data_IF_890957468431
#
_entry.id   IF_890957468431
#
_cell.length_a   1.000
_cell.length_b   1.000
_cell.length_c   1.000
_cell.angle_alpha   90.00
_cell.angle_beta   90.00
_cell.angle_gamma   90.00
#
_symmetry.space_group_name_H-M   'P 1'
#
loop_
_entity.id
_entity.type
_entity.pdbx_description
1 polymer ?
#
# COMPACT_ATOMS: atom_id res chain seq x y z
N UNK A 1 -8.84 19.68 -4.13
CA UNK A 1 -8.82 19.99 -5.48
C UNK A 1 -9.33 18.76 -6.05
N UNK A 2 -10.65 18.75 -6.35
CA UNK A 2 -11.80 17.33 -6.46
C UNK A 2 -11.21 17.17 -8.11
N UNK A 3 -11.00 15.97 -8.31
CA UNK A 3 -10.35 15.62 -9.80
C UNK A 3 -11.75 14.60 -10.15
N UNK A 4 -11.60 14.59 -11.57
CA UNK A 4 -13.01 13.84 -11.67
C UNK A 4 -13.09 11.92 -11.16
N UNK A 5 -11.76 11.80 -10.95
CA UNK A 5 -11.71 10.14 -10.25
C UNK A 5 -12.54 10.48 -7.88
N UNK A 6 -12.88 11.83 -8.13
CA UNK A 6 -13.55 11.89 -6.21
C UNK A 6 -15.08 11.98 -6.60
N UNK A 7 -15.24 11.19 -7.98
CA UNK A 7 -16.98 11.47 -8.06
C UNK A 7 -16.97 9.84 -7.63
N UNK A 8 -16.67 9.09 -7.96
CA UNK A 8 -17.03 7.43 -7.61
C UNK A 8 -17.54 7.96 -5.47
N UNK A 9 -19.17 7.27 -5.69
CA UNK A 9 -19.21 6.90 -4.34
C UNK A 9 -18.57 6.67 -2.77
N UNK A 10 -17.68 5.49 -3.15
CA UNK A 10 -17.09 4.69 -2.46
C UNK A 10 -15.86 5.65 -1.95
N UNK A 11 -15.67 7.02 -2.69
CA UNK A 11 -14.78 7.96 -2.20
C UNK A 11 -15.67 8.99 -0.80
N UNK A 12 -16.53 9.05 -0.95
CA UNK A 12 -17.54 9.73 -0.30
C UNK A 12 -18.00 8.82 1.19
N UNK A 13 -17.74 7.53 1.20
CA UNK A 13 -18.36 6.69 1.59
C UNK A 13 -16.67 6.38 2.96
N UNK A 14 -15.79 6.35 2.11
CA UNK A 14 -14.38 6.24 2.88
C UNK A 14 -13.95 7.60 3.42
N UNK A 15 -14.36 8.62 2.74
CA UNK A 15 -14.75 9.99 3.81
C UNK A 15 -15.30 9.56 5.04
N UNK A 16 -16.73 9.09 5.09
CA UNK A 16 -17.44 9.04 6.16
C UNK A 16 -17.03 8.36 7.29
N UNK A 17 -16.05 7.48 6.82
CA UNK A 17 -15.34 6.55 8.31
C UNK A 17 -14.46 7.53 9.33
N UNK A 18 -14.36 9.06 8.84
CA UNK A 18 -13.49 9.75 9.73
C UNK A 18 -13.65 9.89 10.95
N UNK A 19 -14.80 10.02 11.67
CA UNK A 19 -15.27 9.62 13.05
C UNK A 19 -14.90 9.07 13.64
N UNK A 20 -15.02 7.40 13.02
CA UNK A 20 -14.68 6.32 13.53
C UNK A 20 -13.22 6.12 13.80
N UNK A 21 -12.36 6.54 12.42
CA UNK A 21 -11.05 6.32 12.42
C UNK A 21 -10.21 7.61 13.66
N UNK A 22 -11.17 8.45 14.06
CA UNK A 22 -10.41 9.44 14.64
C UNK A 22 -10.87 9.17 16.23
N UNK A 23 -11.97 8.57 16.87
CA UNK A 23 -12.16 8.05 17.76
C UNK A 23 -11.31 7.03 18.50
N UNK A 24 -10.95 5.61 17.17
CA UNK A 24 -9.57 4.88 17.36
C UNK A 24 -8.68 5.04 17.50
N UNK A 25 -8.01 6.09 17.35
CA UNK A 25 -6.69 6.72 16.54
C UNK A 25 -5.40 6.60 17.95
N UNK A 26 -5.68 6.78 19.35
CA UNK A 26 -4.95 6.42 20.16
C UNK A 26 -4.62 4.94 20.52
N UNK A 27 -5.74 4.07 20.42
CA UNK A 27 -6.30 2.96 20.72
C UNK A 27 -5.25 2.72 19.42
N UNK A 28 -5.37 2.28 18.16
CA UNK A 28 -4.36 1.61 17.12
C UNK A 28 -3.02 1.92 17.47
N UNK A 29 -2.48 3.41 17.79
CA UNK A 29 -0.99 3.71 18.39
C UNK A 29 -0.66 2.76 19.49
N UNK A 30 -1.90 2.78 20.34
CA UNK A 30 -1.00 1.75 21.62
C UNK A 30 -1.06 0.35 21.30
N UNK A 31 -1.83 0.16 20.64
CA UNK A 31 -2.31 -1.47 20.10
C UNK A 31 -1.59 -1.75 18.88
N UNK A 32 -0.88 -0.80 18.15
CA UNK A 32 -0.11 -1.17 17.12
C UNK A 32 -1.09 -2.17 15.74
N UNK A 33 -2.56 -1.73 15.93
CA UNK A 33 -3.28 -2.78 14.75
C UNK A 33 -4.79 -2.02 14.74
N UNK A 34 -5.36 -1.82 14.11
CA UNK A 34 -6.17 -1.60 13.61
C UNK A 34 -6.97 -1.39 14.74
N UNK A 35 -8.34 -1.23 15.13
CA UNK A 35 -9.38 -1.09 15.96
C UNK A 35 -10.15 -2.17 15.41
N UNK A 36 -11.20 -3.08 15.76
CA UNK A 36 -12.26 -3.88 15.71
C UNK A 36 -13.25 -3.00 15.31
N UNK A 37 -13.52 -2.15 15.41
CA UNK A 37 -14.47 -0.58 14.69
C UNK A 37 -14.32 -0.05 13.64
N UNK A 38 -13.17 0.01 13.51
CA UNK A 38 -12.07 0.74 12.06
C UNK A 38 -11.90 -0.33 11.21
N UNK A 39 -11.66 -1.50 10.97
CA UNK A 39 -11.83 -2.57 10.64
C UNK A 39 -12.87 -3.30 9.70
N UNK A 40 -14.54 -3.67 10.66
CA UNK A 40 -15.69 -3.55 10.91
C UNK A 40 -15.97 -2.51 9.60
N UNK A 41 -15.78 -1.22 9.87
CA UNK A 41 -15.98 -0.27 8.38
C UNK A 41 -15.64 -0.29 7.65
N UNK A 42 -13.82 -0.55 7.78
CA UNK A 42 -13.37 -0.90 5.64
C UNK A 42 -13.95 -1.92 5.45
N UNK A 43 -14.28 -3.01 6.05
CA UNK A 43 -15.00 -4.37 5.59
C UNK A 43 -16.73 -3.96 5.07
N UNK A 44 -17.12 -3.21 5.31
CA UNK A 44 -18.40 -2.58 5.11
C UNK A 44 -18.10 -1.90 4.01
N UNK A 45 -17.36 -0.69 3.86
CA UNK A 45 -16.75 -0.23 2.22
C UNK A 45 -16.55 -1.01 1.32
N UNK A 46 -15.95 -2.50 1.37
CA UNK A 46 -15.21 -3.07 0.71
C UNK A 46 -13.96 -2.87 0.43
N UNK A 47 -13.08 -1.68 1.14
CA UNK A 47 -11.81 -1.48 0.87
C UNK A 47 -10.96 -2.55 0.85
N UNK A 48 -11.24 -3.63 2.05
CA UNK A 48 -9.85 -4.51 1.77
C UNK A 48 -10.35 -5.73 0.04
N UNK A 49 -10.75 -6.04 -0.18
CA UNK A 49 -11.16 -6.27 -1.76
C UNK A 49 -11.50 -5.90 -2.94
N UNK A 50 -11.03 -4.51 -2.89
CA UNK A 50 -11.50 -3.73 -4.27
C UNK A 50 -10.69 -4.08 -5.32
N UNK A 51 -10.25 -4.94 -5.48
CA UNK A 51 -9.93 -5.73 -7.12
C UNK A 51 -10.48 -7.13 -7.28
N UNK A 52 -11.12 -7.43 -6.15
CA UNK A 52 -11.63 -8.81 -6.18
C UNK A 52 -12.98 -8.75 -7.05
N UNK A 53 -12.88 -9.69 -8.31
CA UNK A 53 -13.47 -10.27 -9.63
C UNK A 53 -14.93 -9.71 -9.05
N UNK A 54 -15.98 -9.93 -9.73
CA UNK A 54 -17.10 -9.52 -10.09
C UNK A 54 -17.73 -11.07 -10.13
N UNK A 55 -17.63 -11.93 -10.64
CA UNK A 55 -17.62 -13.54 -10.61
C UNK A 55 -17.48 -14.10 -9.29
N UNK A 56 -16.48 -13.61 -8.15
CA UNK A 56 -16.70 -13.61 -6.82
C UNK A 56 -17.00 -12.63 -5.73
N UNK A 57 -18.76 -12.06 -6.45
CA UNK A 57 -19.15 -11.21 -5.79
C UNK A 57 -18.22 -10.12 -5.45
N UNK A 58 -17.37 -10.03 -6.19
CA UNK A 58 -16.04 -8.53 -5.53
C UNK A 58 -16.87 -7.09 -6.73
N UNK A 59 -16.01 -6.28 -6.29
CA UNK A 59 -16.27 -4.52 -6.35
C UNK A 59 -15.46 -4.62 -7.95
N UNK A 60 -14.94 -5.02 -7.91
CA UNK A 60 -13.84 -5.16 -9.34
C UNK A 60 -13.50 -3.27 -10.04
N UNK A 61 -13.06 -2.99 -8.75
CA UNK A 61 -12.83 -1.32 -9.04
C UNK A 61 -12.06 -1.02 -10.01
N UNK A 62 -12.25 -0.24 -10.95
CA UNK A 62 -10.99 0.79 -11.57
C UNK A 62 -9.49 0.99 -10.78
N UNK A 63 -8.80 1.30 -11.13
CA UNK A 63 -7.37 1.39 -10.65
C UNK A 63 -7.50 3.04 -10.53
N UNK A 64 -8.21 4.27 -11.17
CA UNK A 64 -7.92 5.41 -10.45
C UNK A 64 -9.18 5.40 -9.10
N UNK A 65 -10.12 4.82 -9.35
CA UNK A 65 -11.07 4.41 -8.17
C UNK A 65 -10.02 4.14 -6.51
N UNK A 66 -9.59 2.64 -7.08
CA UNK A 66 -8.74 2.36 -5.64
C UNK A 66 -7.70 3.36 -5.36
N UNK A 67 -6.77 4.04 -6.46
CA UNK A 67 -6.51 5.20 -5.88
C UNK A 67 -6.86 5.49 -5.14
N UNK A 68 -8.09 6.62 -5.21
CA UNK A 68 -9.25 7.36 -4.83
C UNK A 68 -9.54 6.88 -3.55
N UNK A 69 -10.00 5.63 -3.34
CA UNK A 69 -10.43 5.31 -1.65
C UNK A 69 -8.88 5.20 -0.83
N UNK A 70 -8.00 4.83 -1.36
CA UNK A 70 -6.47 4.74 -0.55
C UNK A 70 -5.78 5.87 0.09
N UNK A 71 -6.46 6.68 -1.17
CA UNK A 71 -6.19 8.33 -1.14
C UNK A 71 -6.83 9.03 0.03
N UNK A 72 -8.08 9.00 0.12
CA UNK A 72 -8.99 9.40 1.09
C UNK A 72 -8.70 8.62 2.76
N UNK A 73 -8.84 7.07 3.04
CA UNK A 73 -8.71 6.53 3.60
C UNK A 73 -6.90 6.64 4.64
N UNK A 74 -6.07 7.17 3.13
CA UNK A 74 -4.85 7.36 4.07
C UNK A 74 -4.71 8.94 4.83
N UNK A 75 -5.59 9.49 4.06
CA UNK A 75 -5.83 10.98 4.63
C UNK A 75 -6.60 11.07 6.24
N UNK A 76 -7.66 10.44 6.35
CA UNK A 76 -8.42 10.13 7.48
C UNK A 76 -6.92 9.59 8.41
N UNK A 77 -5.77 8.75 8.05
CA UNK A 77 -4.90 7.81 8.79
C UNK A 77 -3.77 7.01 8.09
N UNK A 78 -2.95 7.16 8.11
CA UNK A 78 -1.60 6.21 7.07
C UNK A 78 -1.85 4.97 7.56
N UNK A 79 -1.80 4.56 8.57
CA UNK A 79 -1.62 2.82 8.95
C UNK A 79 -3.72 2.59 8.22
N UNK A 80 -4.69 3.17 7.94
CA UNK A 80 -5.59 2.85 7.70
C UNK A 80 -5.53 2.83 6.03
N UNK A 81 -5.44 3.80 6.01
CA UNK A 81 -5.01 3.34 4.19
C UNK A 81 -3.78 2.71 3.71
N UNK A 82 -2.65 2.61 4.58
CA UNK A 82 -1.64 1.23 4.14
C UNK A 82 -2.42 0.04 4.04
N UNK A 83 -3.12 -0.22 5.15
CA UNK A 83 -3.92 -1.93 5.51
C UNK A 83 -4.96 -2.30 4.08
N UNK A 84 -5.77 -0.80 3.65
CA UNK A 84 -6.64 -1.11 2.80
C UNK A 84 -5.87 -0.95 1.40
N UNK A 85 -4.70 -0.37 0.64
CA UNK A 85 -3.61 -0.39 0.03
C UNK A 85 -2.94 -1.99 -0.10
N UNK A 86 -2.63 -2.67 0.96
CA UNK A 86 -2.27 -4.17 1.25
C UNK A 86 -3.13 -5.38 0.88
N UNK A 87 -4.31 -5.00 1.41
CA UNK A 87 -5.24 -6.18 1.05
C UNK A 87 -5.78 -5.91 -0.48
N UNK A 88 -6.14 -5.00 -0.75
CA UNK A 88 -6.70 -4.43 -2.33
C UNK A 88 -5.27 -4.60 -3.16
N UNK A 89 -4.16 -4.83 -3.02
CA UNK A 89 -3.10 -5.44 -4.27
C UNK A 89 -3.22 -6.79 -3.84
N UNK A 90 -3.60 -7.17 -2.53
CA UNK A 90 -3.77 -8.91 -2.14
C UNK A 90 -4.60 -9.34 -2.73
N UNK A 91 -6.14 -8.25 -3.37
CA UNK A 91 -7.15 -9.37 -3.90
C UNK A 91 -6.36 -9.39 -5.68
N UNK A 92 -5.46 -8.79 -5.91
CA UNK A 92 -5.19 -10.00 -7.37
C UNK A 92 -4.66 -10.96 -7.32
N UNK A 93 -4.49 -11.50 -6.44
CA UNK A 93 -4.07 -13.16 -6.19
C UNK A 93 -5.03 -14.10 -6.65
N UNK A 94 -6.38 -13.39 -6.81
CA UNK A 94 -7.52 -14.18 -7.05
C UNK A 94 -7.31 -14.40 -8.59
N UNK A 95 -6.55 -14.12 -9.58
CA UNK A 95 -5.96 -14.15 -10.77
C UNK A 95 -5.47 -15.16 -11.31
N UNK A 96 -4.66 -15.79 -10.17
CA UNK A 96 -3.66 -16.85 -10.39
C UNK A 96 -4.55 -17.87 -9.93
N UNK A 97 -5.42 -18.13 -8.85
CA UNK A 97 -5.96 -19.55 -8.34
C UNK A 97 -6.76 -20.01 -9.47
N UNK A 98 -6.85 -21.26 -9.11
CA UNK A 98 -8.30 -22.09 -9.93
C UNK A 98 -9.61 -21.41 -9.32
N UNK A 99 -10.42 -21.60 -10.58
CA UNK A 99 -11.84 -20.61 -9.79
C UNK A 99 -12.16 -21.48 -8.65
N UNK A 100 -12.49 -22.88 -8.28
CA UNK A 100 -12.99 -22.90 -6.84
C UNK A 100 -11.85 -22.70 -5.83
N UNK A 101 -10.62 -22.48 -5.54
CA UNK A 101 -9.62 -22.15 -4.93
C UNK A 101 -9.62 -20.63 -4.61
N UNK A 102 -10.21 -19.88 -6.30
CA UNK A 102 -10.36 -18.53 -6.06
C UNK A 102 -11.82 -18.09 -5.53
N UNK A 103 -12.90 -18.69 -5.30
CA UNK A 103 -14.18 -19.18 -5.01
C UNK A 103 -13.67 -18.93 -3.58
N UNK A 104 -13.74 -19.83 -3.16
CA UNK A 104 -13.10 -20.83 -1.53
C UNK A 104 -12.42 -19.53 -0.89
N UNK A 105 -11.38 -18.45 -1.42
CA UNK A 105 -10.34 -17.80 -0.61
C UNK A 105 -11.27 -16.60 -0.79
N UNK A 106 -11.39 -15.99 -2.00
CA UNK A 106 -11.97 -14.49 -2.32
C UNK A 106 -13.32 -14.79 -2.21
N UNK A 107 -14.21 -15.12 -2.45
CA UNK A 107 -15.64 -15.49 -2.21
C UNK A 107 -16.47 -14.43 -0.89
N UNK A 108 -16.08 -15.20 0.18
CA UNK A 108 -16.16 -14.37 1.49
C UNK A 108 -15.99 -12.99 1.51
N UNK A 109 -17.20 -12.06 2.35
CA UNK A 109 -17.18 -11.05 2.02
C UNK A 109 -16.28 -10.32 2.85
N UNK A 110 -15.35 -10.51 3.74
CA UNK A 110 -14.91 -10.65 4.91
C UNK A 110 -13.47 -10.49 4.41
N UNK A 111 -13.09 -10.91 2.97
CA UNK A 111 -11.53 -11.27 2.87
C UNK A 111 -11.05 -10.56 3.41
N UNK A 112 -9.99 -10.77 3.90
CA UNK A 112 -8.65 -9.33 3.82
C UNK A 112 -7.44 -10.45 4.07
N UNK A 113 -6.14 -9.81 3.14
CA UNK A 113 -5.11 -10.29 2.65
C UNK A 113 -4.15 -9.69 3.32
N UNK A 114 -3.39 -10.18 3.88
CA UNK A 114 -1.84 -9.57 4.47
C UNK A 114 -0.41 -10.39 4.31
N UNK A 115 0.61 -9.98 4.18
CA UNK A 115 1.63 -10.69 3.85
C UNK A 115 2.13 -9.97 2.56
N UNK A 116 3.40 -10.41 1.81
CA UNK A 116 4.24 -10.09 0.50
C UNK A 116 4.64 -11.23 -0.28
N UNK A 117 4.85 -10.50 -1.75
CA UNK A 117 5.67 -11.63 -2.87
C UNK A 117 6.48 -11.92 -2.35
N UNK A 118 7.71 -11.63 -1.68
CA UNK A 118 9.33 -11.64 -1.52
C UNK A 118 9.13 -13.25 -0.74
N UNK A 119 10.60 -13.70 -1.79
CA UNK A 119 10.63 -15.55 -1.55
C UNK A 119 11.41 -15.60 -0.10
N UNK A 120 11.12 -15.70 0.92
CA UNK A 120 11.50 -15.63 2.39
C UNK A 120 11.50 -17.30 2.62
N UNK A 121 10.42 -17.66 2.44
CA UNK A 121 9.89 -19.17 3.53
C UNK A 121 10.53 -20.07 1.95
N UNK A 122 10.34 -21.51 2.41
CA UNK A 122 10.95 -22.53 2.08
C UNK A 122 9.92 -23.54 1.14
N UNK A 123 9.57 -24.29 0.24
CA UNK A 123 8.66 -25.12 -0.51
C UNK A 123 9.09 -26.43 -0.48
N UNK A 124 8.93 -27.80 -0.02
CA UNK A 124 9.40 -28.46 -0.45
C UNK A 124 8.11 -29.46 -1.62
N UNK A 125 8.16 -29.73 -2.33
CA UNK A 125 7.13 -30.22 -3.47
C UNK A 125 6.84 -32.00 -2.80
N UNK A 126 5.55 -32.15 -2.48
CA UNK A 126 5.22 -33.57 -1.92
C UNK A 126 3.65 -33.83 -3.17
N UNK A 127 3.19 -34.98 -2.80
CA UNK A 127 2.38 -35.45 -3.49
C UNK A 127 1.06 -34.78 -3.13
N UNK A 128 0.42 -33.57 -3.96
CA UNK A 128 -0.83 -32.89 -4.71
C UNK A 128 -0.22 -31.34 -3.93
N UNK A 129 0.65 -30.82 -3.53
CA UNK A 129 1.24 -29.86 -3.22
C UNK A 129 2.74 -29.86 -2.67
N UNK A 130 2.89 -28.59 -1.71
CA UNK A 130 3.97 -28.54 -1.01
C UNK A 130 3.90 -28.35 0.58
N UNK A 131 5.16 -28.53 1.07
CA UNK A 131 5.03 -28.16 2.64
C UNK A 131 6.01 -26.88 3.26
N UNK A 132 5.60 -26.23 3.51
CA UNK A 132 6.09 -24.83 3.45
C UNK A 132 6.48 -24.49 5.13
N UNK A 133 7.78 -23.96 5.03
CA UNK A 133 8.11 -23.29 5.89
C UNK A 133 9.13 -22.10 5.87
N UNK A 134 9.03 -21.20 6.86
CA UNK A 134 9.59 -19.78 7.24
C UNK A 134 9.08 -18.96 7.85
N UNK A 135 9.84 -17.73 8.22
CA UNK A 135 9.77 -16.35 8.10
C UNK A 135 9.28 -15.58 7.60
N UNK A 136 8.14 -15.42 7.45
CA UNK A 136 7.82 -13.90 6.45
C UNK A 136 7.77 -12.96 7.20
N UNK A 137 8.28 -11.78 6.92
CA UNK A 137 8.34 -10.13 7.48
C UNK A 137 7.28 -9.40 6.79
N UNK A 138 6.52 -8.44 7.34
CA UNK A 138 6.06 -7.22 7.29
C UNK A 138 4.40 -7.35 6.88
N UNK A 139 3.73 -8.19 7.60
CA UNK A 139 2.55 -8.62 7.49
C UNK A 139 1.77 -7.86 7.83
N UNK A 140 1.19 -7.02 7.14
CA UNK A 140 0.89 -5.08 6.92
C UNK A 140 -0.73 -5.78 7.31
N UNK A 141 -1.25 -5.71 8.06
CA UNK A 141 -2.74 -6.05 8.52
C UNK A 141 -2.60 -7.15 8.95
N UNK A 142 -1.67 -8.32 9.15
CA UNK A 142 -2.08 -9.28 9.63
C UNK A 142 -3.09 -9.66 11.30
N UNK A 143 -3.15 -8.42 11.97
CA UNK A 143 -4.10 -8.86 12.89
C UNK A 143 -5.65 -8.50 12.55
N UNK A 144 -5.87 -8.61 11.80
CA UNK A 144 -7.34 -8.79 10.91
C UNK A 144 -6.95 -9.21 9.65
N UNK A 145 -5.92 -9.76 8.95
CA UNK A 145 -6.33 -10.84 8.17
C UNK A 145 -7.08 -12.31 7.93
N UNK A 146 -8.02 -12.23 6.98
CA UNK A 146 -8.54 -13.51 6.99
C UNK A 146 -7.82 -14.84 6.09
N UNK A 147 -6.37 -14.23 5.39
CA UNK A 147 -5.14 -14.99 4.55
C UNK A 147 -4.10 -14.10 4.68
N UNK A 148 -3.00 -15.10 5.00
CA UNK A 148 -1.55 -14.62 4.70
C UNK A 148 -1.05 -15.11 3.73
N UNK A 149 -0.12 -14.88 3.22
CA UNK A 149 0.90 -14.55 2.08
C UNK A 149 1.75 -14.88 2.29
N UNK A 150 2.44 -16.68 2.08
CA UNK A 150 3.56 -17.05 2.06
C UNK A 150 4.29 -17.28 0.84
N UNK A 151 4.98 -16.46 0.48
CA UNK A 151 6.25 -16.83 -0.71
C UNK A 151 8.10 -17.37 -0.71
N UNK A 152 7.46 -18.42 -1.19
CA UNK A 152 9.02 -19.33 -1.08
C UNK A 152 9.61 -19.60 -1.79
N UNK A 153 10.81 -20.07 -1.85
CA UNK A 153 12.12 -20.70 -2.76
C UNK A 153 11.05 -22.66 -2.59
N UNK A 154 11.25 -22.78 -3.78
CA UNK A 154 11.00 -23.97 -3.76
C UNK A 154 12.21 -25.04 -4.06
N UNK A 155 12.19 -25.84 -2.96
CA UNK A 155 13.66 -26.41 -2.59
C UNK A 155 13.60 -27.90 -2.94
N UNK A 156 14.80 -28.80 -3.11
CA UNK A 156 14.85 -29.97 -3.47
C UNK A 156 15.33 -30.31 -2.09
N UNK A 157 14.88 -31.43 -0.94
CA UNK A 157 15.02 -31.78 0.72
C UNK A 157 16.33 -33.22 0.09
N UNK A 158 16.48 -33.73 -1.28
CA UNK A 158 17.33 -34.40 -1.63
C UNK A 158 18.44 -34.16 -2.12
N UNK A 159 18.38 -32.92 -2.13
CA UNK A 159 20.15 -32.15 -2.87
C UNK A 159 19.88 -31.26 -1.76
N UNK A 160 20.27 -30.99 -0.16
CA UNK A 160 20.78 -30.16 0.96
C UNK A 160 19.87 -29.30 0.57
N UNK A 161 18.51 -29.56 0.29
CA UNK A 161 17.82 -27.84 0.22
C UNK A 161 17.89 -26.97 -1.11
N UNK A 162 19.02 -27.17 -1.90
CA UNK A 162 19.47 -26.59 -2.56
C UNK A 162 17.61 -26.18 -3.96
N UNK A 163 17.86 -24.65 -4.28
CA UNK A 163 16.81 -24.09 -4.77
C UNK A 163 16.23 -24.94 -6.36
N UNK A 164 15.38 -25.23 -6.27
CA UNK A 164 14.90 -25.70 -7.97
C UNK A 164 15.14 -24.39 -8.74
N UNK A 165 15.29 -24.86 -9.92
CA UNK A 165 15.73 -23.69 -10.69
C UNK A 165 14.84 -24.01 -12.49
N UNK A 166 14.18 -23.04 -12.48
CA UNK A 166 13.94 -22.89 -14.18
C UNK A 166 14.73 -23.49 -15.39
N UNK A 167 14.35 -23.74 -17.14
CA UNK A 167 15.05 -23.91 -17.78
C UNK A 167 16.00 -22.47 -18.10
N UNK A 168 15.70 -21.34 -17.85
CA UNK A 168 16.38 -20.21 -17.44
C UNK A 168 17.78 -20.13 -16.59
N UNK A 169 17.36 -21.13 -15.79
CA UNK A 169 18.75 -21.08 -14.32
C UNK A 169 18.08 -20.16 -13.02
N UNK A 170 16.59 -19.88 -13.61
CA UNK A 170 16.15 -18.60 -12.16
C UNK A 170 15.52 -19.60 -10.79
N UNK A 171 15.83 -18.99 -9.32
CA UNK A 171 15.18 -20.15 -8.91
C UNK A 171 13.42 -20.20 -8.96
N UNK A 172 12.77 -21.20 -8.87
CA UNK A 172 11.20 -21.47 -8.60
C UNK A 172 10.63 -20.82 -7.48
N UNK A 173 9.72 -20.04 -7.68
CA UNK A 173 8.99 -19.41 -6.57
C UNK A 173 7.36 -20.01 -6.41
N UNK A 174 7.55 -20.11 -5.22
CA UNK A 174 6.28 -20.72 -5.12
C UNK A 174 5.35 -19.67 -3.93
N UNK A 175 4.05 -19.09 -4.36
CA UNK A 175 3.40 -18.01 -2.94
C UNK A 175 2.25 -19.07 -2.77
N UNK A 176 1.98 -19.27 -1.94
CA UNK A 176 0.62 -20.18 -0.86
C UNK A 176 0.09 -18.85 -0.06
N UNK A 177 -1.46 -19.12 0.12
CA UNK A 177 -2.50 -18.20 0.94
C UNK A 177 -2.20 -19.82 2.41
N UNK A 178 -2.00 -18.71 3.65
CA UNK A 178 -2.13 -19.22 4.55
C UNK A 178 -3.73 -18.77 5.75
N UNK A 179 -3.95 -19.80 6.05
CA UNK A 179 -4.52 -19.17 7.37
C UNK A 179 -4.33 -18.40 8.77
N UNK A 180 -4.77 -17.61 9.48
CA UNK A 180 -3.78 -17.24 10.17
C UNK A 180 -3.91 -18.73 11.68
N UNK A 181 -4.66 -19.04 11.77
CA UNK A 181 -4.44 -20.39 12.72
C UNK A 181 -3.20 -21.62 12.16
N UNK A 182 -3.04 -21.23 10.96
CA UNK A 182 -1.93 -22.23 10.51
C UNK A 182 -0.43 -21.57 10.77
N UNK A 183 -0.53 -19.63 10.97
CA UNK A 183 0.95 -19.22 11.64
C UNK A 183 0.99 -19.03 12.93
N UNK A 184 2.31 -18.74 13.23
CA UNK A 184 2.76 -18.14 14.60
C UNK A 184 3.10 -16.76 14.51
N UNK A 185 2.05 -15.49 15.11
CA UNK A 185 2.46 -14.52 14.93
C UNK A 185 4.44 -14.32 15.97
N UNK A 186 4.70 -13.13 15.64
CA UNK A 186 6.04 -12.62 16.20
C UNK A 186 5.64 -11.56 15.82
N UNK A 187 5.63 -9.64 17.59
CA UNK A 187 5.40 -9.25 17.82
C UNK A 187 6.67 -8.22 17.11
N UNK A 188 7.37 -7.93 16.06
CA UNK A 188 8.45 -7.07 15.55
C UNK A 188 7.65 -5.78 15.06
N UNK A 189 6.70 -5.32 15.09
CA UNK A 189 6.17 -4.30 14.72
C UNK A 189 6.72 -2.84 15.32
N UNK A 190 7.60 -2.63 16.10
CA UNK A 190 8.15 -1.61 16.64
C UNK A 190 8.91 -0.63 15.57
N UNK A 191 8.18 0.42 15.23
CA UNK A 191 8.71 1.13 14.04
C UNK A 191 8.41 2.65 14.26
N UNK A 192 9.32 3.54 13.47
CA UNK A 192 8.97 5.34 13.80
C UNK A 192 7.25 5.71 13.52
N UNK A 193 6.63 4.86 12.08
CA UNK A 193 5.15 5.22 11.79
C UNK A 193 4.42 4.16 11.22
N UNK A 194 3.46 4.63 10.55
CA UNK A 194 2.47 3.27 10.35
C UNK A 194 2.41 1.91 11.36
N UNK A 195 2.28 2.69 12.79
CA UNK A 195 1.74 1.57 13.90
C UNK A 195 0.78 1.22 13.72
N UNK A 196 -0.43 1.35 13.82
CA UNK A 196 -1.69 0.69 13.44
C UNK A 196 -1.80 -0.25 12.31
N UNK A 197 -0.62 -0.71 11.88
CA UNK A 197 -0.82 -1.45 10.45
C UNK A 197 -0.13 -2.52 11.21
N UNK A 198 -0.02 -2.74 12.01
CA UNK A 198 0.52 -4.49 12.76
C UNK A 198 1.46 -5.41 11.82
N UNK A 199 2.49 -5.03 10.79
CA UNK A 199 2.93 -5.01 9.87
C UNK A 199 4.02 -5.91 10.76
N UNK A 200 3.82 -7.04 11.62
CA UNK A 200 4.23 -8.08 12.48
C UNK A 200 4.84 -8.66 11.43
N UNK A 201 6.00 -9.68 11.86
CA UNK A 201 6.11 -11.12 11.42
C UNK A 201 5.44 -11.98 11.26
N UNK A 202 5.56 -13.03 10.82
CA UNK A 202 5.07 -14.39 11.36
C UNK A 202 5.58 -15.76 10.71
N UNK A 203 5.65 -16.92 11.17
CA UNK A 203 6.25 -18.28 10.53
C UNK A 203 4.94 -19.13 10.58
N UNK A 204 5.64 -19.97 9.51
CA UNK A 204 4.64 -21.30 9.36
C UNK A 204 6.13 -22.81 9.29
N UNK A 205 5.36 -23.95 10.06
CA UNK A 205 6.17 -24.65 10.31
C UNK A 205 5.97 -25.94 9.55
N UNK A 206 6.03 -26.10 8.49
CA UNK A 206 6.05 -27.46 8.24
C UNK A 206 4.33 -27.72 7.49
N UNK A 207 4.06 -26.33 7.30
CA UNK A 207 2.13 -26.40 6.75
C UNK A 207 2.04 -27.00 5.20
N UNK A 208 1.52 -28.44 5.13
CA UNK A 208 0.69 -28.80 4.32
C UNK A 208 -0.40 -28.10 3.67
N UNK A 209 0.06 -27.41 2.15
CA UNK A 209 -0.43 -26.90 1.49
C UNK A 209 -1.08 -27.49 0.42
N UNK A 210 -2.47 -27.24 -0.47
CA UNK A 210 -3.08 -27.98 -1.78
C UNK A 210 -2.33 -27.22 -3.10
N UNK A 211 -1.91 -27.98 -4.46
CA UNK A 211 -1.24 -27.03 -5.18
C UNK A 211 -2.45 -25.80 -6.19
N UNK A 212 -3.69 -26.08 -5.53
CA UNK A 212 -4.98 -25.12 -5.73
C UNK A 212 -5.05 -24.12 -5.03
N UNK A 213 -4.14 -24.06 -3.93
CA UNK A 213 -3.76 -22.59 -2.67
C UNK A 213 -2.94 -22.51 -2.99
N UNK A 214 -1.66 -22.67 -3.98
CA UNK A 214 -1.11 -22.04 -4.08
C UNK A 214 -0.38 -21.30 -5.47
N UNK A 215 0.66 -20.67 -5.80
CA UNK A 215 1.02 -20.28 -7.48
C UNK A 215 2.21 -20.02 -7.53
N UNK A 216 2.56 -19.65 -9.02
CA UNK A 216 3.76 -19.17 -9.41
C UNK A 216 3.64 -17.83 -9.58
N UNK A 217 4.41 -16.79 -8.72
CA UNK A 217 4.03 -15.24 -9.13
C UNK A 217 4.41 -14.89 -10.33
N UNK A 218 4.95 -15.24 -10.94
CA UNK A 218 6.20 -14.81 -12.18
C UNK A 218 5.13 -15.68 -13.21
N UNK A 219 4.21 -16.87 -13.22
CA UNK A 219 3.09 -17.43 -14.10
C UNK A 219 1.98 -15.95 -14.43
N UNK A 220 1.42 -16.55 -15.47
CA UNK A 220 0.36 -15.61 -16.43
C UNK A 220 -0.70 -16.24 -15.18
N UNK A 221 -1.58 -14.92 -14.97
CA UNK A 221 -2.42 -14.55 -14.84
C UNK A 221 -3.86 -15.72 -15.43
N UNK A 222 -4.54 -16.27 -14.86
CA UNK A 222 -5.88 -17.08 -15.51
C UNK A 222 -6.80 -16.41 -15.90
N UNK A 223 -7.31 -15.33 -15.50
CA UNK A 223 -8.18 -14.58 -16.14
C UNK A 223 -7.96 -13.20 -17.01
N UNK A 224 -8.84 -13.16 -17.66
CA UNK A 224 -8.42 -12.15 -18.81
C UNK A 224 -9.27 -10.61 -18.53
N UNK A 225 -9.74 -10.08 -17.59
CA UNK A 225 -10.39 -8.79 -17.58
C UNK A 225 -9.66 -7.56 -17.44
N UNK A 226 -9.79 -6.61 -17.69
CA UNK A 226 -8.24 -6.03 -17.91
C UNK A 226 -7.93 -5.45 -16.40
N UNK A 227 -8.26 -5.46 -15.24
CA UNK A 227 -7.61 -5.69 -13.78
C UNK A 227 -6.13 -6.87 -14.35
N UNK A 228 -6.32 -7.74 -14.88
CA UNK A 228 -5.31 -8.99 -14.32
C UNK A 228 -4.83 -9.28 -15.50
N UNK A 229 -4.89 -8.19 -16.74
CA UNK A 229 -3.82 -8.35 -18.45
C UNK A 229 -2.69 -8.19 -18.08
N UNK A 230 -2.56 -6.66 -16.77
CA UNK A 230 -0.81 -6.59 -16.53
C UNK A 230 -0.35 -6.74 -14.69
N UNK A 231 0.59 -7.86 -14.56
CA UNK A 231 0.35 -8.28 -13.27
C UNK A 231 0.69 -7.46 -12.34
N UNK A 232 1.74 -6.40 -12.82
CA UNK A 232 2.58 -5.04 -11.80
C UNK A 232 1.31 -4.25 -11.81
N UNK A 233 0.08 -4.25 -11.65
CA UNK A 233 -1.13 -3.67 -11.40
C UNK A 233 -1.41 -3.67 -10.57
N UNK A 234 -1.05 -4.67 -9.49
CA UNK A 234 -1.46 -4.80 -8.08
C UNK A 234 -0.74 -3.78 -7.47
N UNK A 235 -0.16 -3.10 -7.97
CA UNK A 235 1.07 -2.09 -7.31
C UNK A 235 -0.03 -0.99 -7.67
N UNK A 236 -0.79 -0.30 -7.80
CA UNK A 236 -1.98 0.58 -8.00
C UNK A 236 -2.12 1.21 -6.90
N UNK A 237 -3.10 0.75 -5.81
CA UNK A 237 -3.19 1.16 -4.89
C UNK A 237 -2.40 1.95 -3.73
N UNK A 238 -0.99 1.68 -4.00
CA UNK A 238 0.30 2.27 -3.47
C UNK A 238 0.33 3.65 -3.74
N UNK A 239 -0.44 4.35 -4.63
CA UNK A 239 -0.28 5.40 -5.40
C UNK A 239 -1.29 6.36 -4.26
N UNK A 240 -2.31 5.88 -3.70
CA UNK A 240 -3.05 6.71 -3.12
C UNK A 240 -2.22 6.84 -1.91
N UNK A 241 -1.71 5.74 -1.34
CA UNK A 241 -0.85 6.56 0.11
C UNK A 241 -0.51 7.70 0.60
N UNK A 242 0.49 8.17 -0.01
CA UNK A 242 1.37 9.43 -0.51
C UNK A 242 0.68 10.58 -0.28
N UNK A 243 -0.19 10.24 -1.48
CA UNK A 243 -1.38 11.63 -1.49
C UNK A 243 -1.85 11.94 -0.39
N UNK A 244 -2.88 10.67 0.20
CA UNK A 244 -3.29 11.30 1.03
C UNK A 244 -2.58 11.58 2.50
N UNK A 245 -1.41 11.30 2.79
CA UNK A 245 -0.59 11.78 4.22
C UNK A 245 -0.16 12.85 3.51
N UNK A 246 0.18 13.17 2.45
CA UNK A 246 0.29 14.68 2.00
C UNK A 246 -0.74 15.38 2.11
N UNK A 247 -1.84 15.13 1.99
CA UNK A 247 -3.30 16.25 2.28
C UNK A 247 -3.35 16.50 3.71
N UNK A 248 -3.22 15.33 4.56
CA UNK A 248 -3.72 14.91 6.13
C UNK A 248 -2.65 15.80 6.58
N UNK A 249 -1.38 16.15 6.05
CA UNK A 249 -0.47 17.24 6.80
C UNK A 249 -0.67 18.53 6.57
N UNK A 250 -1.13 18.78 5.04
CA UNK A 250 -1.92 20.30 4.86
C UNK A 250 -2.61 20.37 5.70
N UNK A 251 -3.75 20.00 5.77
CA UNK A 251 -5.10 19.93 6.46
C UNK A 251 -4.31 19.81 8.40
N UNK A 252 -3.88 19.64 8.47
CA UNK A 252 -2.91 19.32 9.77
C UNK A 252 -2.77 20.91 10.25
N UNK A 253 -1.73 21.29 9.27
CA UNK A 253 -0.85 22.60 9.32
C UNK A 253 -1.96 23.61 9.43
N UNK A 254 -2.88 23.78 8.33
CA UNK A 254 -3.92 24.49 8.33
C UNK A 254 -4.33 25.14 9.59
N UNK A 255 -5.08 23.64 10.70
CA UNK A 255 -6.03 23.88 11.54
C UNK A 255 -5.25 24.22 12.84
N UNK A 256 -3.63 24.09 13.06
CA UNK A 256 -2.67 24.38 13.67
C UNK A 256 -2.37 25.83 13.72
N UNK A 257 -2.59 25.92 12.45
CA UNK A 257 -1.68 27.87 11.99
C UNK A 257 -2.56 28.71 12.72
N UNK A 258 -4.04 28.73 12.73
CA UNK A 258 -5.07 30.01 12.84
C UNK A 258 -5.20 29.63 14.79
N UNK A 259 -4.71 28.38 15.51
CA UNK A 259 -5.17 28.59 17.04
C UNK A 259 -3.31 29.26 17.62
N UNK A 260 -2.44 28.57 16.65
CA UNK A 260 -0.75 28.58 17.64
C UNK A 260 -0.39 30.09 17.11
N UNK A 261 -0.04 30.58 18.11
CA UNK A 261 0.57 31.65 18.31
C UNK A 261 1.50 32.23 17.98
N UNK A 262 2.32 32.69 16.99
CA UNK A 262 3.52 33.00 15.97
C UNK A 262 4.58 33.13 17.14
N UNK A 263 5.97 31.98 17.05
CA UNK A 263 6.81 32.19 18.07
C UNK A 263 8.19 33.00 17.15
N UNK A 264 8.09 34.48 17.74
CA UNK A 264 9.26 35.41 17.27
C UNK A 264 10.34 35.12 17.61
N UNK A 265 11.28 34.99 16.76
CA UNK A 265 13.13 34.59 16.49
C UNK A 265 12.92 35.47 17.33
N UNK A 266 13.41 36.00 18.77
CA UNK A 266 13.84 37.18 19.43
C UNK A 266 13.19 37.27 20.81
N UNK A 267 12.67 36.70 21.60
CA UNK A 267 12.31 36.51 22.49
C UNK A 267 11.05 38.01 22.83
N UNK A 268 10.17 38.34 22.46
CA UNK A 268 8.73 39.05 22.21
C UNK A 268 7.87 38.27 21.06
N UNK A 269 6.70 37.82 21.55
CA UNK A 269 5.67 37.05 20.89
C UNK A 269 5.13 38.48 20.37
N UNK A 270 4.58 38.72 19.21
CA UNK A 270 3.76 39.90 18.87
C UNK A 270 2.61 39.36 19.11
N UNK A 271 1.82 40.01 20.69
CA UNK A 271 0.61 39.86 20.95
C UNK A 271 -0.02 39.55 19.78
N UNK A 272 -1.14 38.32 19.84
CA UNK A 272 -1.81 38.74 18.48
C UNK A 272 -1.83 38.38 17.31
N UNK A 273 -0.48 37.25 17.31
CA UNK A 273 -0.26 37.16 15.91
C UNK A 273 -0.44 35.86 15.26
N UNK A 274 -1.01 35.18 14.76
CA UNK A 274 -1.26 33.78 14.28
C UNK A 274 -0.64 33.51 13.52
N UNK A 275 0.38 31.65 13.45
CA UNK A 275 1.17 31.37 12.79
C UNK A 275 1.00 30.94 11.19
N UNK A 276 -0.87 31.59 10.95
CA UNK A 276 -1.39 31.84 9.63
C UNK A 276 -0.67 33.02 9.21
N UNK A 277 -0.67 34.39 9.45
CA UNK A 277 -0.55 35.46 9.30
C UNK A 277 1.38 35.64 9.21
N UNK A 278 2.02 34.51 9.32
CA UNK A 278 3.57 34.76 8.94
C UNK A 278 3.73 34.03 7.26
N UNK A 279 4.82 35.26 6.70
CA UNK A 279 4.54 34.93 5.06
C UNK A 279 5.25 33.15 4.82
N UNK A 280 6.28 32.85 5.68
CA UNK A 280 6.92 31.50 5.83
C UNK A 280 5.77 30.59 5.93
N UNK A 281 4.34 30.43 6.58
CA UNK A 281 3.42 29.80 6.74
C UNK A 281 2.66 29.43 5.41
N UNK A 282 2.10 30.89 4.81
CA UNK A 282 1.59 31.02 3.75
C UNK A 282 2.28 30.64 2.95
N UNK A 283 3.62 30.73 2.03
CA UNK A 283 4.40 30.41 1.42
C UNK A 283 4.31 28.69 1.57
N UNK A 284 4.66 28.14 2.56
CA UNK A 284 4.68 26.74 2.59
C UNK A 284 3.65 25.96 2.24
N UNK A 285 2.55 26.51 2.86
CA UNK A 285 1.04 26.04 2.49
C UNK A 285 1.13 26.30 1.00
N UNK A 286 1.73 27.35 0.50
CA UNK A 286 1.00 27.33 -1.15
C UNK A 286 1.79 26.30 -2.02
N UNK A 287 3.00 25.90 -1.59
CA UNK A 287 4.04 25.37 -2.15
C UNK A 287 3.51 23.97 -1.78
N UNK A 288 3.29 23.50 -1.24
CA UNK A 288 2.68 21.93 -1.03
C UNK A 288 1.35 22.00 -1.53
N UNK A 289 0.17 22.85 -1.54
CA UNK A 289 -1.16 22.77 -2.37
C UNK A 289 -0.46 22.57 -3.73
N UNK A 290 0.55 23.30 -4.54
CA UNK A 290 1.06 23.20 -5.82
C UNK A 290 1.73 21.92 -6.01
N UNK A 291 2.56 21.32 -5.12
CA UNK A 291 3.29 19.95 -5.01
C UNK A 291 2.28 19.06 -5.24
N UNK A 292 1.68 18.84 -4.42
CA UNK A 292 0.36 17.87 -4.19
C UNK A 292 -0.29 17.81 -5.08
N UNK A 293 -0.58 18.83 -6.05
CA UNK A 293 -1.89 18.83 -7.02
C UNK A 293 -1.04 18.40 -8.01
N UNK A 294 0.18 18.82 -8.44
CA UNK A 294 0.87 17.99 -9.64
C UNK A 294 0.92 17.00 -9.22
N UNK A 295 1.57 16.08 -8.21
CA UNK A 295 1.67 14.64 -7.98
C UNK A 295 0.40 14.35 -8.39
N UNK A 296 -0.54 14.62 -7.83
CA UNK A 296 -2.10 13.71 -7.97
C UNK A 296 -2.29 13.86 -9.19
N UNK A 297 -2.04 14.68 -10.02
CA UNK A 297 -2.76 15.20 -11.56
C UNK A 297 -1.58 13.97 -12.37
N UNK A 298 -0.18 14.30 -12.27
CA UNK A 298 0.51 13.23 -12.77
C UNK A 298 0.27 11.52 -12.40
N UNK A 299 -0.12 11.24 -11.24
CA UNK A 299 -0.48 9.93 -10.64
C UNK A 299 -1.89 9.15 -11.55
N UNK A 300 -2.70 10.23 -11.39
CA UNK A 300 -3.80 9.87 -11.91
C UNK A 300 -3.97 9.83 -13.85
N UNK A 301 -3.21 10.81 -13.94
CA UNK A 301 -3.25 10.34 -15.76
C UNK A 301 -1.98 9.37 -15.82
N UNK A 302 -1.54 9.81 -15.55
CA UNK A 302 -0.59 7.80 -15.83
C UNK A 302 -1.15 6.66 -15.45
N UNK A 303 -2.22 6.19 -14.76
CA UNK A 303 -2.95 5.27 -14.04
C UNK A 303 -4.24 5.29 -15.08
N UNK A 304 -4.81 6.42 -15.64
CA UNK A 304 -5.59 6.34 -16.63
C UNK A 304 -4.91 5.79 -17.91
N UNK A 305 -4.09 6.13 -18.04
CA UNK A 305 -3.44 6.02 -19.70
C UNK A 305 -3.34 4.96 -19.80
N UNK A 306 -2.73 4.09 -18.52
CA UNK A 306 -2.48 2.69 -18.20
C UNK A 306 -4.08 1.76 -18.39
N UNK A 307 -4.45 2.06 -18.10
CA UNK A 307 -5.96 1.70 -17.72
C UNK A 307 -6.62 1.59 -19.38
N UNK A 308 -6.77 2.41 -19.67
CA UNK A 308 -7.15 2.75 -21.55
C UNK A 308 -6.33 1.39 -22.59
N UNK A 309 -5.14 1.33 -21.91
CA UNK A 309 -4.81 -0.01 -23.08
C UNK A 309 -5.06 -0.99 -22.40
N UNK A 310 -5.35 -0.79 -20.96
CA UNK A 310 -5.87 -2.27 -20.57
C UNK A 310 -7.35 -2.82 -21.08
N UNK A 311 -8.21 -1.70 -20.64
CA UNK A 311 -8.94 -2.13 -21.48
C UNK A 311 -9.47 -1.82 -22.96
N UNK A 312 -8.90 -1.47 -23.77
CA UNK A 312 -8.52 -2.04 -25.50
C UNK A 312 -7.93 -3.18 -25.65
N UNK A 313 -7.69 -3.96 -24.50
CA UNK A 313 -6.62 -5.10 -24.76
C UNK A 313 -5.65 -4.96 -25.40
N UNK A 314 -4.37 -3.58 -25.50
CA UNK A 314 -3.42 -3.51 -26.02
C UNK A 314 -2.33 -4.03 -24.77
N UNK A 315 -0.83 -3.95 -25.91
CA UNK A 315 0.24 -4.44 -25.13
C UNK A 315 0.61 -3.13 -24.29
N UNK A 316 1.04 -3.30 -22.80
CA UNK A 316 1.69 -2.17 -22.35
C UNK A 316 3.05 -1.95 -22.93
N UNK A 317 3.20 -0.62 -23.48
CA UNK A 317 4.54 -0.07 -23.87
C UNK A 317 5.55 -0.18 -22.98
N UNK A 318 6.61 -0.43 -22.63
CA UNK A 318 8.13 -0.51 -22.28
C UNK A 318 8.01 1.35 -21.66
N UNK A 319 7.84 2.03 -22.40
CA UNK A 319 8.09 3.50 -21.64
C UNK A 319 6.47 3.75 -20.82
N UNK A 320 5.50 3.47 -20.94
CA UNK A 320 4.38 3.75 -20.21
C UNK A 320 4.69 2.79 -19.07
N UNK A 321 5.22 1.54 -19.12
CA UNK A 321 5.95 0.41 -17.60
C UNK A 321 6.67 1.27 -16.75
N UNK A 322 7.76 1.60 -17.56
CA UNK A 322 8.50 2.81 -16.98
C UNK A 322 8.31 4.22 -16.01
N UNK A 323 7.21 4.89 -16.41
CA UNK A 323 6.68 6.24 -16.15
C UNK A 323 5.35 5.32 -14.75
N UNK A 324 4.72 4.40 -14.91
CA UNK A 324 4.09 4.17 -13.84
C UNK A 324 4.76 3.89 -12.62
N UNK A 325 6.01 2.85 -12.91
CA UNK A 325 7.15 2.58 -11.74
C UNK A 325 7.49 4.10 -11.48
N UNK A 326 8.19 4.55 -12.46
CA UNK A 326 8.44 6.17 -11.65
C UNK A 326 7.59 6.98 -10.92
N UNK A 327 6.23 7.14 -11.47
CA UNK A 327 5.35 7.81 -10.54
C UNK A 327 4.81 8.05 -9.44
N UNK A 328 4.82 6.39 -9.14
CA UNK A 328 4.80 5.46 -7.89
C UNK A 328 6.14 6.13 -6.41
N UNK A 329 7.17 6.38 -6.66
CA UNK A 329 8.10 6.71 -6.45
C UNK A 329 7.86 8.15 -6.29
N UNK A 330 7.56 9.05 -7.07
CA UNK A 330 7.55 10.31 -7.04
C UNK A 330 6.71 10.96 -6.10
N UNK A 331 5.39 10.30 -6.17
CA UNK A 331 4.66 10.42 -5.38
C UNK A 331 4.98 10.12 -3.95
N UNK A 332 5.95 9.51 -3.66
CA UNK A 332 6.42 8.85 -1.84
C UNK A 332 7.16 10.26 -1.90
N UNK A 333 7.99 10.85 -3.02
CA UNK A 333 9.04 11.57 -2.18
C UNK A 333 8.47 12.89 -2.13
N UNK A 334 7.84 13.49 -3.09
CA UNK A 334 6.77 14.86 -3.25
C UNK A 334 6.44 14.24 -1.73
N UNK A 335 5.37 13.33 -1.44
CA UNK A 335 4.68 13.69 -0.19
C UNK A 335 5.96 13.57 1.13
N UNK A 336 6.89 13.22 1.28
CA UNK A 336 7.92 12.97 2.70
C UNK A 336 8.08 14.78 2.43
N UNK A 337 8.69 15.31 1.13
CA UNK A 337 9.01 16.86 0.78
C UNK A 337 7.77 17.69 1.34
N UNK A 338 6.83 17.81 1.22
CA UNK A 338 5.77 18.13 1.75
C UNK A 338 5.78 17.95 3.32
N UNK A 339 5.68 16.75 3.85
CA UNK A 339 5.12 16.64 5.13
C UNK A 339 6.34 16.84 6.27
N UNK A 340 7.59 16.93 5.75
CA UNK A 340 8.70 17.58 5.96
C UNK A 340 9.31 19.16 6.56
N UNK A 341 8.28 19.78 5.30
CA UNK A 341 8.72 21.07 5.23
C UNK A 341 7.21 21.79 6.15
N UNK A 342 6.35 20.95 6.10
CA UNK A 342 5.44 21.49 7.07
C UNK A 342 5.51 21.37 8.41
N UNK A 343 5.68 19.89 8.82
CA UNK A 343 6.57 20.05 9.92
C UNK A 343 7.48 20.97 10.79
N UNK A 344 8.21 21.27 9.98
CA UNK A 344 9.28 22.66 9.83
C UNK A 344 8.39 23.66 10.59
N UNK A 345 7.68 24.41 9.93
CA UNK A 345 7.07 25.30 10.03
C UNK A 345 6.23 24.79 11.54
N UNK A 346 5.23 23.96 11.58
CA UNK A 346 4.41 23.25 12.43
C UNK A 346 5.73 23.16 13.80
N UNK A 347 6.93 23.46 13.78
CA UNK A 347 7.97 23.65 14.68
C UNK A 347 7.30 22.30 16.32
N UNK A 348 7.02 22.85 16.84
CA UNK A 348 7.03 21.89 18.56
C UNK A 348 5.59 21.12 17.73
N UNK A 349 4.26 21.46 17.15
CA UNK A 349 3.78 20.41 16.99
C UNK A 349 3.62 19.45 16.19
N UNK A 350 4.92 19.38 15.67
CA UNK A 350 5.71 18.15 15.26
C UNK A 350 6.19 16.92 15.75
N UNK A 351 6.21 17.36 17.00
CA UNK A 351 6.97 16.09 17.97
C UNK A 351 6.29 15.71 18.91
N UNK A 352 5.30 15.96 19.09
CA UNK A 352 4.33 15.36 20.38
C UNK A 352 3.66 14.22 19.70
N UNK A 353 3.86 13.01 20.49
CA UNK A 353 2.16 12.03 20.14
C UNK A 353 0.99 12.26 20.48
N UNK A 354 0.56 11.56 18.98
CA UNK A 354 -0.91 12.01 18.84
C UNK A 354 -1.28 13.79 17.95
N UNK A 355 -0.36 14.16 17.74
CA UNK A 355 -0.42 15.52 17.01
C UNK A 355 -0.61 14.87 15.43
N UNK A 356 -1.79 15.39 14.42
CA UNK A 356 -1.97 15.03 13.21
C UNK A 356 -0.65 15.21 12.48
N UNK A 357 0.12 16.49 12.70
CA UNK A 357 1.43 17.05 11.70
C UNK A 357 2.63 15.64 12.06
N UNK A 358 2.40 15.32 13.33
CA UNK A 358 3.57 14.29 13.86
C UNK A 358 3.48 13.50 13.24
N UNK A 359 2.21 12.87 13.07
CA UNK A 359 1.53 11.43 12.59
C UNK A 359 1.82 11.47 11.00
N UNK A 360 1.67 12.43 10.32
CA UNK A 360 1.67 12.35 8.58
C UNK A 360 3.28 12.61 8.53
N UNK A 361 3.90 13.51 9.45
CA UNK A 361 5.50 12.98 9.37
C UNK A 361 6.05 11.69 9.39
N UNK A 362 5.68 10.46 10.57
CA UNK A 362 6.34 9.08 10.94
C UNK A 362 5.64 8.81 10.17
N UNK A 363 4.56 8.40 9.63
CA UNK A 363 4.12 7.91 8.65
C UNK A 363 4.42 7.86 7.14
N UNK A 364 4.89 9.00 6.49
CA UNK A 364 5.42 9.20 5.04
C UNK A 364 6.72 8.54 5.03
N UNK A 365 7.59 9.19 6.33
CA UNK A 365 9.15 8.67 6.29
C UNK A 365 8.88 7.09 6.64
N UNK A 366 8.24 6.09 7.36
CA UNK A 366 7.80 5.02 7.28
C UNK A 366 7.68 4.54 5.93
N UNK A 367 6.42 5.04 5.54
CA UNK A 367 6.03 4.17 3.96
C UNK A 367 7.14 4.31 2.73
N UNK A 368 7.70 5.65 2.97
CA UNK A 368 9.00 5.86 2.20
C UNK A 368 10.18 4.58 2.18
N UNK A 369 10.36 3.76 2.87
CA UNK A 369 11.16 2.92 2.98
C UNK A 369 10.74 1.62 2.62
N UNK A 370 9.59 1.57 1.78
CA UNK A 370 8.80 0.48 1.16
C UNK A 370 9.63 0.09 -0.38
N UNK A 371 9.71 -1.10 -0.44
CA UNK A 371 11.01 -1.35 -1.42
C UNK A 371 10.45 -0.81 -3.05
N UNK A 372 8.98 -1.41 -2.75
CA UNK A 372 8.52 -1.07 -4.47
C UNK A 372 8.22 0.65 -4.16
N UNK A 373 8.96 1.40 -3.80
CA UNK A 373 8.91 2.99 -4.15
C UNK A 373 9.88 3.48 -3.73
N UNK A 374 11.14 2.59 -3.50
CA UNK A 374 12.11 3.46 -3.30
C UNK A 374 12.96 3.82 -4.26
N UNK A 375 14.14 5.31 -4.49
CA UNK A 375 14.13 6.00 -5.63
C UNK A 375 15.39 5.27 -6.57
N UNK A 376 15.79 3.91 -6.12
CA UNK A 376 16.33 3.08 -6.91
C UNK A 376 15.29 2.71 -8.23
N UNK A 377 14.11 2.68 -7.69
CA UNK A 377 13.38 2.27 -9.30
C UNK A 377 13.47 3.39 -10.45
N UNK A 378 14.12 4.40 -10.14
CA UNK A 378 14.27 5.24 -11.02
C UNK A 378 15.51 4.83 -12.00
N UNK A 379 15.76 3.73 -11.74
CA UNK A 379 17.30 3.22 -12.25
C UNK A 379 16.63 2.19 -13.56
N UNK A 380 15.69 1.78 -13.04
CA UNK A 380 15.30 0.39 -14.09
C UNK A 380 14.13 1.55 -15.25
N UNK A 381 13.46 2.29 -14.98
CA UNK A 381 13.17 3.67 -15.27
C UNK A 381 14.21 4.24 -16.60
N UNK A 382 14.79 4.62 -16.08
CA UNK A 382 15.75 5.51 -16.88
C UNK A 382 16.61 4.45 -17.88
N UNK A 383 16.51 3.50 -17.68
CA UNK A 383 17.13 1.93 -18.77
C UNK A 383 16.20 2.22 -19.65
N UNK A 384 15.07 2.45 -19.64
CA UNK A 384 14.23 1.62 -20.71
C UNK A 384 14.51 3.22 -21.34
N UNK A 385 13.84 4.26 -20.66
CA UNK A 385 14.24 5.41 -21.76
C UNK A 385 15.75 5.90 -22.60
N UNK A 386 16.07 5.32 -21.99
CA UNK A 386 17.54 5.70 -22.88
C UNK A 386 17.63 4.19 -24.01
N UNK A 387 16.32 3.48 -24.27
CA UNK A 387 16.68 1.92 -24.94
C UNK A 387 17.78 1.26 -24.61
N UNK A 388 17.59 1.10 -23.23
CA UNK A 388 18.14 0.00 -22.58
C UNK A 388 16.73 -1.17 -22.38
N UNK A 389 17.54 -2.29 -21.64
CA UNK A 389 16.91 -3.54 -20.88
C UNK A 389 16.56 -2.99 -19.39
N UNK A 390 15.19 -2.52 -18.70
CA UNK A 390 15.56 -2.16 -17.76
C UNK A 390 15.94 -3.35 -16.47
N UNK A 391 16.38 -4.69 -16.41
CA UNK A 391 16.65 -5.14 -15.54
C UNK A 391 16.44 -5.68 -14.60
N UNK A 392 15.07 -5.00 -14.68
CA UNK A 392 13.86 -5.33 -13.27
C UNK A 392 12.80 -6.40 -14.05
N UNK A 393 12.35 -7.29 -13.69
CA UNK A 393 10.91 -8.08 -14.22
C UNK A 393 9.62 -7.06 -14.16
N UNK A 394 9.84 -6.46 -13.30
CA UNK A 394 8.35 -5.39 -12.89
C UNK A 394 8.55 -4.09 -13.11
N UNK A 395 9.09 -3.92 -14.28
CA UNK A 395 9.22 -2.77 -14.92
C UNK A 395 9.19 -3.08 -16.76
#
# INVERSE_FOLDING_TARGET
>A
MRTRYDTHPLVDQARALGPIVEQGRDEMDQQRHLTSPVVAAMQDLGAFRMAVPAQLDGPALDPMTQVAVVEELSRLDGSVGWCAMIAAAGSYVSGFLAPDAARRWFGPADVCLAGQLAPTGRAVRVDGGYRISGRFRFGSGSGHATALIASCLVVDDRHDGAPVRDERGRPEIRSALLRPDQVTMIDTWHTTGLWGTGSNDYEAHDILIADEDSWNPAGAMRRTEPLYRYPPLFLVPHAGVPLGIARAAIDALIEVADSKASAALGGRAKEGRALADEAQCQEAVAIAEVKLGAARAYTYDTVAELWELLEADERVPPKQRAMYRAMMTYGHQVAKEICVSLADIGSTSSIFHGEPLQRSLRDILTACQHRMVHPKLYVPAGRILLGRDSGDPMV
#
